data_IF_905422238808
#
_entry.id   IF_905422238808
#
_cell.length_a   1.000
_cell.length_b   1.000
_cell.length_c   1.000
_cell.angle_alpha   90.00
_cell.angle_beta   90.00
_cell.angle_gamma   90.00
#
_symmetry.space_group_name_H-M   'P 1'
#
loop_
_entity.id
_entity.type
_entity.pdbx_description
1 polymer ?
#
# COMPACT_ATOMS: atom_id res chain seq x y z
N UNK A 1 3.76 -27.92 24.37
CA UNK A 1 2.39 -27.53 24.27
C UNK A 1 1.33 -27.68 23.22
N UNK A 2 0.92 -28.23 23.72
CA UNK A 2 -0.54 -28.72 22.92
C UNK A 2 -1.30 -27.14 21.87
N UNK A 3 -1.46 -27.08 20.81
CA UNK A 3 -2.08 -26.07 19.72
C UNK A 3 -3.01 -26.54 19.77
N UNK A 4 -4.14 -25.99 20.91
CA UNK A 4 -5.44 -26.27 21.61
C UNK A 4 -6.47 -25.54 20.53
N UNK A 5 -5.86 -24.31 19.33
CA UNK A 5 -6.52 -23.45 18.88
C UNK A 5 -6.38 -24.28 17.20
N UNK A 6 -5.67 -24.92 16.72
CA UNK A 6 -5.96 -25.70 15.56
C UNK A 6 -7.08 -26.44 15.44
N UNK A 7 -7.91 -27.23 16.49
CA UNK A 7 -9.48 -27.74 16.60
C UNK A 7 -10.84 -26.51 15.92
N UNK A 8 -10.06 -25.38 16.27
CA UNK A 8 -11.25 -24.57 15.43
C UNK A 8 -10.75 -24.05 14.04
N UNK A 9 -9.55 -24.15 13.60
CA UNK A 9 -9.07 -23.53 12.25
C UNK A 9 -10.26 -24.39 11.28
N UNK A 10 -10.81 -23.76 10.12
CA UNK A 10 -11.67 -24.26 9.27
C UNK A 10 -10.54 -25.28 8.55
N UNK A 11 -11.19 -26.23 8.01
CA UNK A 11 -10.69 -27.74 7.05
C UNK A 11 -9.66 -27.27 5.96
N UNK A 12 -10.01 -26.08 5.08
CA UNK A 12 -9.49 -25.12 4.15
C UNK A 12 -8.00 -24.16 4.63
N UNK A 13 -8.18 -23.84 6.15
CA UNK A 13 -6.99 -23.45 6.89
C UNK A 13 -6.17 -24.47 7.29
N UNK A 14 -4.39 -24.13 6.40
CA UNK A 14 -3.32 -24.93 6.93
C UNK A 14 -3.29 -24.20 8.46
N UNK A 15 -2.42 -25.43 8.99
CA UNK A 15 -1.68 -24.92 10.29
C UNK A 15 -0.83 -24.11 10.22
N UNK A 16 -0.25 -24.31 9.51
CA UNK A 16 1.25 -23.80 9.65
C UNK A 16 1.32 -22.97 8.39
N UNK A 17 1.84 -21.75 7.93
CA UNK A 17 1.97 -21.04 6.90
C UNK A 17 3.24 -21.30 6.21
N UNK A 18 3.64 -21.33 4.67
CA UNK A 18 4.85 -21.58 4.02
C UNK A 18 5.22 -20.06 3.70
N UNK A 19 6.31 -19.56 4.48
CA UNK A 19 6.49 -17.72 4.03
C UNK A 19 7.25 -17.81 2.91
N UNK A 20 7.82 -18.71 2.19
CA UNK A 20 8.48 -19.17 1.11
C UNK A 20 7.69 -19.35 0.25
N UNK A 21 6.49 -19.38 0.24
CA UNK A 21 5.40 -19.31 -0.79
C UNK A 21 5.60 -18.17 -2.17
N UNK A 22 5.51 -17.35 -1.50
CA UNK A 22 6.08 -15.96 -2.31
C UNK A 22 7.67 -15.26 -2.06
N UNK A 23 8.01 -14.51 -2.86
CA UNK A 23 9.73 -14.28 -2.56
C UNK A 23 9.21 -12.92 -2.44
N UNK A 24 8.12 -12.27 -2.50
CA UNK A 24 7.39 -10.34 -2.25
C UNK A 24 6.54 -10.40 -2.27
N UNK A 25 6.02 -8.80 -1.95
CA UNK A 25 4.38 -8.71 -1.67
C UNK A 25 4.42 -8.47 -3.28
N UNK A 26 5.12 -7.94 -4.20
CA UNK A 26 4.91 -7.37 -5.63
C UNK A 26 4.10 -9.11 -6.51
N UNK A 27 5.13 -10.01 -5.95
CA UNK A 27 4.81 -11.26 -6.41
C UNK A 27 3.66 -12.05 -6.41
N UNK A 28 3.01 -11.57 -4.52
CA UNK A 28 2.02 -11.98 -4.49
C UNK A 28 0.92 -11.44 -5.19
N UNK A 29 0.74 -9.78 -5.18
CA UNK A 29 -0.13 -9.04 -5.92
C UNK A 29 0.10 -9.60 -7.42
N UNK A 30 0.92 -9.94 -8.09
CA UNK A 30 0.88 -10.25 -9.65
C UNK A 30 0.25 -11.74 -9.57
N UNK A 31 0.24 -12.27 -8.74
CA UNK A 31 -0.20 -14.11 -8.83
C UNK A 31 -1.48 -13.83 -8.36
N UNK A 32 -2.42 -12.88 -7.61
CA UNK A 32 -3.78 -12.43 -7.12
C UNK A 32 -3.73 -11.77 -8.68
N UNK A 33 -3.72 -10.99 -9.07
CA UNK A 33 -4.19 -9.98 -10.12
C UNK A 33 -4.11 -11.03 -11.67
N UNK A 34 -3.47 -12.22 -11.80
CA UNK A 34 -3.62 -13.41 -12.89
C UNK A 34 -4.69 -14.33 -12.32
N UNK A 35 -4.93 -14.12 -11.17
CA UNK A 35 -6.01 -14.99 -10.41
C UNK A 35 -7.34 -14.70 -10.46
N UNK A 36 -7.38 -13.75 -10.44
CA UNK A 36 -8.67 -12.84 -9.12
C UNK A 36 -8.87 -11.56 -10.99
N UNK A 37 -8.59 -11.70 -12.02
CA UNK A 37 -8.37 -10.43 -12.61
C UNK A 37 -10.05 -9.45 -12.79
N UNK A 38 -10.82 -10.00 -13.08
CA UNK A 38 -11.98 -9.32 -13.13
C UNK A 38 -13.23 -9.38 -12.18
N UNK A 39 -12.44 -9.57 -10.55
CA UNK A 39 -13.11 -9.67 -9.20
C UNK A 39 -12.78 -8.34 -8.59
N UNK A 40 -13.82 -7.95 -7.82
CA UNK A 40 -13.54 -6.93 -6.68
C UNK A 40 -12.44 -7.15 -5.99
N UNK A 41 -11.37 -6.32 -5.83
CA UNK A 41 -10.32 -5.92 -4.47
C UNK A 41 -10.30 -5.12 -4.17
N UNK A 42 -11.18 -4.11 -3.92
CA UNK A 42 -11.40 -3.04 -3.11
C UNK A 42 -13.06 -2.36 -3.23
N UNK A 43 -13.60 -1.95 -2.64
CA UNK A 43 -15.17 -1.27 -2.42
C UNK A 43 -14.49 0.08 -1.46
N UNK A 44 -15.28 1.14 -1.62
CA UNK A 44 -15.20 2.33 -1.29
C UNK A 44 -16.34 3.25 -1.43
N UNK A 45 -17.53 3.61 -0.61
CA UNK A 45 -18.02 4.60 -1.22
C UNK A 45 -19.45 3.83 -2.14
N UNK A 46 -19.46 2.50 -2.75
CA UNK A 46 -20.32 2.46 -3.33
C UNK A 46 -19.28 1.51 -4.82
N UNK A 47 -18.25 2.45 -4.91
CA UNK A 47 -17.37 2.52 -6.06
C UNK A 47 -16.31 1.22 -5.60
N UNK A 48 -16.37 0.39 -7.04
CA UNK A 48 -15.51 -0.63 -7.09
C UNK A 48 -13.83 -0.88 -7.86
N UNK A 49 -12.96 -1.20 -7.40
CA UNK A 49 -11.47 -1.30 -7.74
C UNK A 49 -11.84 -3.05 -8.44
N UNK A 50 -11.50 -3.30 -9.85
CA UNK A 50 -10.97 -4.99 -9.44
C UNK A 50 -9.55 -5.22 -9.83
N UNK A 51 -9.14 -6.71 -9.19
CA UNK A 51 -7.70 -6.92 -9.42
C UNK A 51 -6.80 -5.78 -10.56
N UNK A 52 -7.64 -6.55 -11.98
CA UNK A 52 -7.23 -5.49 -13.15
C UNK A 52 -7.28 -4.00 -13.26
N UNK A 53 -8.12 -3.37 -12.58
CA UNK A 53 -8.24 -1.97 -12.85
C UNK A 53 -6.82 -1.47 -11.77
N UNK A 54 -6.75 -1.76 -10.71
CA UNK A 54 -5.66 -1.82 -9.60
C UNK A 54 -4.87 -1.71 -10.19
N UNK A 55 -4.01 -3.26 -10.82
CA UNK A 55 -2.94 -3.35 -11.50
C UNK A 55 -2.29 -2.28 -12.51
N UNK A 56 -3.24 -1.95 -13.11
CA UNK A 56 -3.01 -0.87 -14.46
C UNK A 56 -2.71 0.34 -13.88
N UNK A 57 -3.67 1.01 -12.85
CA UNK A 57 -3.36 2.20 -12.31
C UNK A 57 -2.01 2.10 -11.60
N UNK A 58 -1.51 1.03 -10.39
CA UNK A 58 -0.53 0.93 -9.75
C UNK A 58 0.98 0.72 -10.52
N UNK A 59 0.53 0.05 -11.76
CA UNK A 59 1.45 -0.06 -12.64
C UNK A 59 1.94 1.08 -13.44
N UNK A 60 1.00 2.04 -14.08
CA UNK A 60 1.11 3.54 -13.84
C UNK A 60 1.73 5.07 -13.15
N UNK A 61 1.20 4.30 -12.25
CA UNK A 61 1.81 5.38 -10.83
C UNK A 61 3.46 4.99 -10.34
N UNK A 62 3.72 3.63 -10.82
CA UNK A 62 4.98 3.01 -10.70
C UNK A 62 6.03 3.69 -11.66
N UNK A 63 5.66 3.52 -13.03
CA UNK A 63 6.19 4.05 -13.69
C UNK A 63 6.42 5.35 -13.64
N UNK A 64 5.41 6.75 -13.19
CA UNK A 64 5.37 7.55 -12.54
C UNK A 64 6.67 8.17 -11.74
N UNK A 65 6.41 7.02 -10.55
CA UNK A 65 7.69 7.34 -9.34
C UNK A 65 8.90 7.43 -10.10
N UNK A 66 9.35 6.59 -11.25
CA UNK A 66 10.78 6.58 -11.49
C UNK A 66 10.53 7.42 -13.04
N UNK A 67 10.45 7.84 -13.41
CA UNK A 67 10.41 7.99 -14.55
C UNK A 67 10.47 9.64 -14.76
N UNK A 68 8.97 9.95 -13.74
CA UNK A 68 8.54 11.28 -13.56
C UNK A 68 8.92 12.40 -12.56
N UNK A 69 9.39 11.54 -11.69
CA UNK A 69 10.19 11.87 -10.24
C UNK A 69 11.29 11.58 -10.44
N UNK A 70 12.11 10.49 -11.07
CA UNK A 70 13.22 9.99 -11.19
C UNK A 70 13.82 9.47 -10.11
N UNK A 71 12.84 8.65 -8.93
CA UNK A 71 13.03 8.10 -7.65
C UNK A 71 14.05 7.32 -8.17
N UNK A 72 14.65 6.05 -7.47
CA UNK A 72 15.58 5.39 -7.29
C UNK A 72 15.26 3.93 -6.50
N UNK A 73 15.29 2.79 -6.93
CA UNK A 73 15.67 1.48 -6.23
C UNK A 73 15.25 1.88 -4.45
N UNK A 74 14.66 2.00 -3.85
CA UNK A 74 15.05 1.63 -2.39
C UNK A 74 15.07 2.98 -1.55
N UNK A 75 14.59 4.02 -2.75
CA UNK A 75 13.61 4.94 -2.32
C UNK A 75 12.66 4.86 -0.90
N UNK A 76 12.51 6.30 -0.02
CA UNK A 76 11.35 5.87 0.81
C UNK A 76 10.20 6.92 0.56
N UNK A 77 9.03 6.61 0.60
CA UNK A 77 8.06 7.11 -0.65
C UNK A 77 7.01 6.82 0.82
N UNK A 78 6.67 8.17 1.45
CA UNK A 78 5.55 8.17 2.85
C UNK A 78 4.07 8.02 1.90
N UNK A 79 3.40 7.93 2.72
CA UNK A 79 2.03 7.19 1.67
C UNK A 79 1.26 7.99 2.63
N UNK A 80 0.28 9.27 3.19
CA UNK A 80 -0.51 10.04 3.60
C UNK A 80 -1.76 9.96 4.02
N UNK A 81 -2.64 8.89 3.44
CA UNK A 81 -3.97 8.58 3.09
C UNK A 81 -4.95 7.95 3.88
N UNK A 82 -6.44 8.48 3.43
CA UNK A 82 -7.07 7.42 4.42
C UNK A 82 -7.56 6.33 3.93
N UNK A 83 -8.64 5.67 4.32
CA UNK A 83 -8.72 4.48 3.42
C UNK A 83 -9.55 4.65 2.19
N UNK A 84 -8.94 5.03 0.75
CA UNK A 84 -9.60 5.35 -0.02
C UNK A 84 -9.29 4.30 -1.03
N UNK A 85 -9.72 4.34 -1.94
CA UNK A 85 -9.44 3.64 -3.37
C UNK A 85 -7.73 3.87 -3.98
N UNK A 86 -7.39 4.73 -3.59
CA UNK A 86 -6.15 5.77 -4.23
C UNK A 86 -5.15 4.83 -3.36
N UNK A 87 -5.23 4.38 -1.85
CA UNK A 87 -4.54 3.95 -1.11
C UNK A 87 -3.68 2.54 -1.92
N UNK A 88 -4.58 1.34 -2.30
CA UNK A 88 -3.61 0.69 -2.46
C UNK A 88 -3.32 0.64 -3.81
N UNK A 89 -3.89 1.60 -4.91
CA UNK A 89 -3.16 2.26 -5.88
C UNK A 89 -1.34 2.34 -5.55
N UNK A 90 -1.45 3.57 -4.71
CA UNK A 90 -0.44 4.33 -4.52
C UNK A 90 0.81 3.40 -3.68
N UNK A 91 0.29 2.28 -2.88
CA UNK A 91 0.77 1.37 -2.19
C UNK A 91 1.48 0.53 -3.06
N UNK A 92 0.63 -0.63 -3.80
CA UNK A 92 1.73 -1.34 -4.77
C UNK A 92 2.06 -0.45 -5.92
N UNK A 93 1.87 0.68 -6.22
CA UNK A 93 2.35 1.11 -7.29
C UNK A 93 4.35 2.13 -6.99
N UNK A 94 4.02 1.83 -5.31
CA UNK A 94 6.11 2.26 -4.68
C UNK A 94 6.03 0.88 -4.34
N UNK A 95 5.79 -0.35 -4.10
CA UNK A 95 6.36 -1.69 -3.79
C UNK A 95 7.01 -2.10 -5.38
N UNK A 96 6.44 -1.93 -6.59
CA UNK A 96 6.61 -2.20 -8.68
C UNK A 96 7.58 -1.53 -8.31
N UNK A 97 7.96 -0.31 -7.97
CA UNK A 97 8.92 0.46 -8.59
C UNK A 97 10.00 0.01 -7.96
N UNK A 98 10.09 -0.65 -6.76
CA UNK A 98 11.27 -1.21 -5.69
C UNK A 98 11.71 -0.45 -5.23
N UNK A 99 10.53 0.08 -4.87
CA UNK A 99 10.63 1.35 -3.54
C UNK A 99 10.38 1.15 -2.21
N UNK A 100 10.26 1.37 -1.24
CA UNK A 100 9.72 1.29 0.51
C UNK A 100 8.52 2.19 0.66
N UNK A 101 7.66 1.70 0.99
CA UNK A 101 6.51 2.48 1.65
C UNK A 101 6.43 2.81 3.20
N UNK A 102 6.28 4.10 3.55
CA UNK A 102 6.35 4.87 4.71
C UNK A 102 4.72 4.98 5.20
N UNK A 103 4.13 4.06 5.47
CA UNK A 103 2.83 4.68 5.74
C UNK A 103 2.54 5.53 7.22
N UNK A 104 2.04 6.72 6.76
CA UNK A 104 2.34 7.62 7.91
C UNK A 104 0.42 7.69 7.97
N UNK A 105 0.19 8.11 9.69
CA UNK A 105 -1.16 8.41 9.76
C UNK A 105 -1.75 9.66 9.24
N UNK A 106 -2.79 9.76 8.87
CA UNK A 106 -3.31 10.74 8.30
C UNK A 106 -4.13 12.18 9.79
N UNK A 107 -3.93 11.49 10.80
CA UNK A 107 -4.35 12.30 11.81
C UNK A 107 -3.40 13.06 12.51
N UNK A 108 -1.89 12.68 12.00
CA UNK A 108 -0.81 13.43 12.47
C UNK A 108 -0.35 15.01 12.47
N UNK A 109 -0.53 15.67 13.63
CA UNK A 109 -0.22 17.00 13.83
C UNK A 109 1.13 17.38 12.81
N UNK A 110 1.56 18.55 12.09
CA UNK A 110 2.47 19.01 11.84
C UNK A 110 3.98 18.68 11.84
N UNK A 111 4.07 18.37 13.60
CA UNK A 111 5.38 18.16 14.25
C UNK A 111 5.53 16.62 14.17
N UNK A 112 4.07 16.00 14.50
CA UNK A 112 4.29 14.22 14.33
C UNK A 112 5.11 14.29 12.80
N UNK A 113 4.46 14.62 11.86
CA UNK A 113 4.42 14.57 10.68
C UNK A 113 6.07 14.62 10.21
N UNK A 114 6.52 15.58 10.27
CA UNK A 114 7.87 16.33 10.46
C UNK A 114 9.07 15.29 10.74
N UNK A 115 8.62 14.53 12.24
CA UNK A 115 9.65 13.97 13.00
C UNK A 115 9.30 12.84 12.08
N UNK A 116 8.35 12.23 11.64
CA UNK A 116 8.13 10.87 10.65
C UNK A 116 9.16 10.48 9.54
N UNK A 117 8.70 11.83 8.98
CA UNK A 117 9.58 11.86 7.48
C UNK A 117 11.16 12.16 7.48
N UNK A 118 11.01 12.88 8.62
CA UNK A 118 13.18 12.94 9.22
C UNK A 118 13.49 11.78 9.57
N UNK A 119 13.09 11.51 10.42
CA UNK A 119 13.47 9.61 10.97
C UNK A 119 13.49 8.84 9.66
N UNK A 120 12.41 8.54 9.23
CA UNK A 120 12.27 7.60 7.98
C UNK A 120 12.85 7.53 6.64
N UNK A 121 13.66 9.22 6.24
CA UNK A 121 14.41 9.94 5.30
C UNK A 121 13.42 9.21 4.18
N UNK A 122 12.43 9.94 4.35
CA UNK A 122 11.42 9.80 2.75
C UNK A 122 11.96 11.09 2.23
N UNK A 123 11.76 9.95 0.42
CA UNK A 123 12.31 11.38 0.05
C UNK A 123 11.16 12.31 -1.14
N UNK A 124 9.88 11.42 -0.64
CA UNK A 124 8.21 11.90 -1.70
C UNK A 124 7.49 11.22 -0.38
N UNK A 125 6.10 12.43 -1.04
CA UNK A 125 5.36 11.88 0.06
C UNK A 125 4.20 12.22 -1.15
N UNK A 126 3.23 11.15 -0.98
CA UNK A 126 2.01 10.86 -1.56
C UNK A 126 0.34 11.05 -0.52
N UNK A 127 0.00 12.33 -0.70
CA UNK A 127 -1.55 12.85 0.21
C UNK A 127 -2.23 12.51 -0.33
N UNK A 128 -3.87 12.74 0.22
CA UNK A 128 -5.02 13.03 -0.29
C UNK A 128 -4.96 14.35 -0.32
N UNK A 129 -5.69 15.05 -0.50
CA UNK A 129 -6.48 16.61 -0.77
C UNK A 129 -7.24 17.37 0.25
N UNK A 130 -8.26 16.11 1.17
CA UNK A 130 -8.65 16.10 1.86
C UNK A 130 -8.07 16.37 3.21
N UNK A 131 -6.60 16.22 3.18
CA UNK A 131 -5.38 16.45 4.47
C UNK A 131 -4.92 17.35 4.53
N UNK A 132 -5.23 18.38 3.57
CA UNK A 132 -4.38 19.46 3.63
C UNK A 132 -5.19 20.45 4.78
N UNK A 133 -4.87 20.26 5.94
CA UNK A 133 -5.67 21.31 7.08
C UNK A 133 -4.95 22.93 6.97
N UNK A 134 -6.71 23.38 6.88
CA UNK A 134 -6.74 25.00 6.41
C UNK A 134 -5.57 25.24 7.68
N UNK A 135 -4.65 26.30 7.02
CA UNK A 135 -3.48 26.65 7.66
C UNK A 135 -4.40 27.27 9.23
N UNK A 136 -4.02 26.84 10.35
CA UNK A 136 -4.86 27.75 11.39
C UNK A 136 -4.63 28.79 11.15
N UNK A 137 -5.78 29.90 11.48
CA UNK A 137 -5.54 30.95 11.17
C UNK A 137 -5.00 31.37 12.48
N UNK A 138 -4.25 32.70 12.75
CA UNK A 138 -3.74 32.91 13.84
C UNK A 138 -4.67 33.43 14.58
#
# INVERSE_FOLDING_TARGET
MKKVWLNRYPADVPAEINPDRYQSLVELFEHSVRRYADQPAFVNMGEVMTFRKLEERSRAFAAYLQEGLGLQKGDRVALMMPNLLQYPVALFGILRAGMIVVNVNPLYTPRELEHQLNDSGAVAIVLSLIHISEPTRP
#
